data_IF_122794758130
#
_entry.id   IF_122794758130
#
_cell.length_a   1.000
_cell.length_b   1.000
_cell.length_c   1.000
_cell.angle_alpha   90.00
_cell.angle_beta   90.00
_cell.angle_gamma   90.00
#
_symmetry.space_group_name_H-M   'P 1'
#
loop_
_entity.id
_entity.type
_entity.pdbx_description
1 polymer ?
#
# COMPACT_ATOMS: atom_id res chain seq x y z
N UNK A 1 13.76 21.97 -2.14
CA UNK A 1 13.60 20.54 -3.05
C UNK A 1 14.77 21.08 -3.93
N UNK A 2 16.03 20.40 -4.19
CA UNK A 2 17.08 20.52 -5.28
C UNK A 2 16.68 20.16 -6.22
N UNK A 3 17.27 20.63 -7.51
CA UNK A 3 16.92 20.66 -8.70
C UNK A 3 17.37 19.09 -9.26
N UNK A 4 18.23 18.22 -8.76
CA UNK A 4 18.48 17.22 -8.81
C UNK A 4 17.21 16.30 -8.35
N UNK A 5 16.98 16.25 -7.33
CA UNK A 5 15.75 15.79 -6.45
C UNK A 5 14.69 15.73 -7.60
N UNK A 6 14.37 16.75 -7.90
CA UNK A 6 13.41 17.30 -9.33
C UNK A 6 13.57 16.60 -10.10
N UNK A 7 14.64 16.27 -10.74
CA UNK A 7 14.88 16.03 -12.16
C UNK A 7 14.58 14.43 -11.93
N UNK A 8 14.91 13.75 -11.00
CA UNK A 8 15.38 12.65 -10.44
C UNK A 8 13.74 12.34 -10.27
N UNK A 9 12.86 13.06 -10.08
CA UNK A 9 11.52 12.46 -9.42
C UNK A 9 10.62 12.51 -10.90
N UNK A 10 10.85 13.49 -11.74
CA UNK A 10 10.22 13.35 -12.58
C UNK A 10 11.08 12.51 -13.51
N UNK A 11 12.17 11.98 -13.77
CA UNK A 11 12.52 10.65 -14.26
C UNK A 11 11.79 9.38 -13.63
N UNK A 12 11.52 8.94 -12.52
CA UNK A 12 10.91 7.87 -12.00
C UNK A 12 9.55 7.74 -12.78
N UNK A 13 8.55 9.70 -12.19
CA UNK A 13 7.44 9.53 -12.57
C UNK A 13 7.39 9.14 -14.15
N UNK A 14 8.35 9.51 -14.67
CA UNK A 14 8.06 9.21 -16.48
C UNK A 14 8.35 7.91 -16.61
N UNK A 15 9.20 6.77 -15.86
CA UNK A 15 9.50 5.34 -16.12
C UNK A 15 8.37 4.51 -15.62
N UNK A 16 7.48 5.26 -14.72
CA UNK A 16 6.26 4.91 -14.04
C UNK A 16 4.63 4.82 -15.68
N UNK A 17 4.93 6.00 -15.49
CA UNK A 17 3.81 6.01 -17.47
C UNK A 17 4.37 5.38 -18.39
N UNK A 18 5.51 5.02 -18.96
CA UNK A 18 5.94 4.02 -19.81
C UNK A 18 5.22 2.91 -19.18
N UNK A 19 5.73 2.43 -18.23
CA UNK A 19 5.22 0.89 -17.82
C UNK A 19 3.50 0.62 -18.23
N UNK A 20 2.56 2.12 -17.48
CA UNK A 20 1.28 2.24 -18.12
C UNK A 20 0.62 2.53 -19.49
N UNK A 21 1.73 2.71 -20.44
CA UNK A 21 1.64 2.81 -21.77
C UNK A 21 1.30 1.51 -22.66
N UNK A 22 0.13 1.70 -22.82
CA UNK A 22 -0.49 0.40 -24.02
C UNK A 22 -1.58 -0.56 -23.05
N UNK A 23 -1.35 -1.01 -21.74
CA UNK A 23 -2.19 -1.33 -20.59
C UNK A 23 -3.11 -0.78 -20.52
N UNK A 24 -3.38 0.82 -20.66
CA UNK A 24 -4.00 1.84 -19.89
C UNK A 24 -4.26 2.97 -20.67
N UNK A 25 -4.71 4.16 -20.73
CA UNK A 25 -5.33 5.07 -21.03
C UNK A 25 -4.78 5.91 -20.41
N UNK A 26 -4.11 7.67 -20.74
CA UNK A 26 -2.94 8.55 -20.62
C UNK A 26 -3.82 9.07 -18.78
N UNK A 27 -5.44 9.09 -19.13
CA UNK A 27 -6.19 9.71 -18.20
C UNK A 27 -6.32 8.71 -17.25
N UNK A 28 -5.93 7.38 -17.05
CA UNK A 28 -5.95 6.19 -16.59
C UNK A 28 -4.76 5.98 -15.71
N UNK A 29 -3.46 6.82 -15.99
CA UNK A 29 -2.46 7.01 -15.38
C UNK A 29 -2.77 6.63 -13.36
N UNK A 30 -3.74 8.42 -13.24
CA UNK A 30 -3.79 8.64 -11.90
C UNK A 30 -4.64 7.72 -11.21
N UNK A 31 -5.48 6.98 -11.60
CA UNK A 31 -6.61 6.18 -11.19
C UNK A 31 -5.21 4.69 -10.82
N UNK A 32 -4.52 4.33 -11.04
CA UNK A 32 -3.38 3.29 -10.72
C UNK A 32 -2.36 4.17 -10.01
N UNK A 33 -1.42 5.23 -9.94
CA UNK A 33 -0.42 5.80 -9.40
C UNK A 33 -0.67 6.44 -8.13
N UNK A 34 -1.92 6.82 -8.16
CA UNK A 34 -2.57 7.61 -6.68
C UNK A 34 -2.54 6.83 -5.35
N UNK A 35 -3.33 5.67 -5.86
CA UNK A 35 -3.60 4.66 -4.68
C UNK A 35 -2.58 3.70 -4.50
N UNK A 36 -1.81 3.57 -4.99
CA UNK A 36 -0.44 2.62 -4.92
C UNK A 36 0.65 3.47 -3.98
N UNK A 37 1.09 5.27 -4.57
CA UNK A 37 1.68 6.05 -3.70
C UNK A 37 1.09 6.31 -2.43
N UNK A 38 -0.41 5.93 -2.05
CA UNK A 38 -1.12 5.94 -0.61
C UNK A 38 -1.04 5.27 0.28
N UNK A 39 -1.02 4.12 -0.54
CA UNK A 39 -0.68 2.81 0.46
C UNK A 39 0.74 2.64 0.73
N UNK A 40 1.51 3.03 -0.41
CA UNK A 40 2.64 3.03 0.12
C UNK A 40 3.62 3.86 0.93
N UNK A 41 2.76 5.20 1.16
CA UNK A 41 2.88 6.14 2.39
C UNK A 41 2.32 5.70 3.51
N UNK A 42 1.53 5.10 3.47
CA UNK A 42 0.76 4.64 5.06
C UNK A 42 1.93 3.42 5.55
N UNK A 43 2.25 2.40 4.69
CA UNK A 43 3.41 1.41 4.99
C UNK A 43 4.63 2.13 5.99
N UNK A 44 5.21 2.92 5.13
CA UNK A 44 6.61 3.52 5.28
C UNK A 44 6.05 4.25 6.69
N UNK A 45 4.90 5.11 6.94
CA UNK A 45 4.67 5.85 8.22
C UNK A 45 4.11 4.18 9.48
N UNK A 46 3.62 3.41 9.42
CA UNK A 46 3.76 1.90 9.64
C UNK A 46 4.73 1.25 10.09
N UNK A 47 6.24 1.23 9.26
CA UNK A 47 6.82 0.01 9.22
C UNK A 47 7.99 0.23 10.34
N UNK A 48 8.21 0.96 11.47
CA UNK A 48 8.09 1.07 12.82
C UNK A 48 7.68 0.81 13.54
N UNK A 49 6.21 0.86 13.74
CA UNK A 49 5.55 0.08 14.72
C UNK A 49 4.47 -1.18 14.22
N UNK A 50 4.67 -1.74 13.48
CA UNK A 50 4.43 -2.87 12.94
C UNK A 50 4.52 -4.09 13.51
N UNK A 51 5.35 -4.70 13.88
CA UNK A 51 5.84 -5.88 15.15
C UNK A 51 5.30 -5.61 16.60
N UNK A 52 5.17 -4.19 16.92
CA UNK A 52 4.36 -3.96 17.98
C UNK A 52 2.53 -3.96 18.11
N UNK A 53 2.71 -3.21 16.83
CA UNK A 53 0.85 -3.30 16.92
C UNK A 53 0.69 -4.98 16.82
N UNK A 54 1.32 -5.98 15.87
CA UNK A 54 1.25 -7.20 15.60
C UNK A 54 0.76 -8.10 16.84
N UNK A 55 2.31 -7.81 18.04
CA UNK A 55 2.23 -8.44 19.08
C UNK A 55 0.89 -7.56 20.30
N UNK A 56 0.57 -7.02 20.06
CA UNK A 56 -0.43 -6.13 20.71
C UNK A 56 -1.78 -6.55 20.47
N UNK A 57 -2.19 -6.70 19.30
CA UNK A 57 -3.06 -7.52 18.45
C UNK A 57 -3.50 -8.83 19.17
N UNK A 58 -2.47 -9.71 19.18
CA UNK A 58 -2.40 -10.93 19.46
C UNK A 58 -2.91 -10.72 21.07
N UNK A 59 -2.68 -10.21 21.82
CA UNK A 59 -2.53 -9.95 23.27
C UNK A 59 -3.96 -9.73 23.44
N UNK A 60 -4.78 -8.83 22.64
CA UNK A 60 -6.08 -7.76 23.05
C UNK A 60 -7.40 -8.25 22.01
N UNK A 61 -6.59 -9.48 21.61
CA UNK A 61 -8.21 -9.96 20.29
C UNK A 61 -9.12 -10.27 21.03
N UNK A 62 -9.28 -10.71 22.50
CA UNK A 62 -10.83 -11.03 23.37
C UNK A 62 -11.09 -9.92 23.30
N UNK A 63 -11.10 -8.45 23.47
CA UNK A 63 -11.40 -7.27 24.06
C UNK A 63 -12.35 -6.39 22.74
N UNK A 64 -13.14 -5.66 23.13
CA UNK A 64 -14.39 -5.03 22.47
C UNK A 64 -12.93 -4.50 20.85
N UNK A 65 -13.82 -4.45 20.11
CA UNK A 65 -13.26 -3.66 18.64
C UNK A 65 -12.84 -2.28 19.14
N UNK A 66 -14.00 -1.55 19.73
CA UNK A 66 -13.58 0.07 19.94
C UNK A 66 -12.37 0.24 21.16
N UNK A 67 -12.55 -0.80 22.01
CA UNK A 67 -11.13 -0.75 22.74
C UNK A 67 -9.40 -1.41 22.06
N UNK A 68 -9.93 -2.56 21.78
CA UNK A 68 -8.68 -2.43 20.33
C UNK A 68 -7.90 -1.52 19.10
N UNK A 69 -9.07 -0.78 18.94
CA UNK A 69 -8.89 0.48 18.10
C UNK A 69 -7.94 1.45 18.60
N UNK A 70 -8.58 2.05 20.00
CA UNK A 70 -8.04 2.53 21.06
C UNK A 70 -6.33 2.53 21.12
N UNK A 71 -6.35 1.07 21.44
CA UNK A 71 -5.26 1.03 22.04
C UNK A 71 -3.73 0.68 20.63
N UNK A 72 -4.47 0.35 19.16
CA UNK A 72 -3.24 0.21 18.36
C UNK A 72 -2.98 1.81 17.58
N UNK A 73 -4.21 2.47 17.60
CA UNK A 73 -4.46 3.48 17.52
C UNK A 73 -2.74 4.07 18.16
N UNK A 74 -2.76 4.00 19.72
CA UNK A 74 -1.57 4.96 21.08
C UNK A 74 -0.51 3.99 20.65
N UNK A 75 -0.40 2.82 19.79
CA UNK A 75 0.81 1.94 19.82
C UNK A 75 1.54 2.30 18.89
N UNK A 76 0.69 3.00 17.08
CA UNK A 76 0.94 3.50 16.15
C UNK A 76 1.45 5.08 16.28
N UNK A 77 1.07 6.02 17.51
CA UNK A 77 1.09 7.41 17.60
C UNK A 77 0.02 7.93 16.10
N UNK A 78 -0.73 7.26 15.21
CA UNK A 78 -2.09 7.45 14.11
C UNK A 78 -3.17 6.94 14.32
N UNK A 79 -3.72 7.49 13.59
CA UNK A 79 -5.44 7.55 13.54
C UNK A 79 -5.89 6.00 12.81
N UNK A 80 -3.95 5.71 12.36
CA UNK A 80 -4.77 3.94 11.83
C UNK A 80 -4.03 3.24 11.83
N UNK A 81 -3.77 2.21 11.57
CA UNK A 81 -3.40 0.79 12.01
C UNK A 81 -3.10 -0.61 10.49
N UNK A 82 -1.87 -1.30 10.80
CA UNK A 82 -2.39 -2.52 9.71
C UNK A 82 -1.86 -3.46 10.51
N UNK A 83 -2.91 -5.05 10.63
CA UNK A 83 -2.99 -6.14 11.31
C UNK A 83 -2.52 -7.01 10.04
N UNK A 84 -1.92 -6.74 8.99
CA UNK A 84 -1.74 -7.48 7.72
C UNK A 84 -0.33 -8.23 7.93
N UNK A 85 0.13 -9.01 7.78
CA UNK A 85 1.39 -10.00 8.29
C UNK A 85 2.69 -9.83 7.53
N UNK A 86 1.99 -9.38 6.24
CA UNK A 86 2.49 -8.85 4.56
C UNK A 86 2.95 -7.59 4.53
N UNK A 87 4.45 -7.28 4.27
CA UNK A 87 4.84 -6.19 4.41
C UNK A 87 4.43 -5.85 2.96
N UNK A 88 4.61 -4.27 2.01
CA UNK A 88 4.48 -3.81 0.96
C UNK A 88 5.56 -4.53 0.10
N UNK A 89 6.63 -4.13 0.53
CA UNK A 89 7.84 -4.90 -0.01
C UNK A 89 7.30 -6.53 -0.44
N UNK A 90 7.24 -7.25 0.32
CA UNK A 90 6.94 -8.82 0.31
C UNK A 90 5.60 -9.03 -0.45
N UNK A 91 4.59 -8.02 -1.05
CA UNK A 91 3.73 -8.32 -2.06
C UNK A 91 4.13 -8.57 -3.29
N UNK A 92 5.32 -7.92 -3.68
CA UNK A 92 6.07 -8.21 -4.91
C UNK A 92 7.25 -9.27 -4.96
N UNK A 93 7.32 -9.84 -4.18
CA UNK A 93 8.24 -11.52 -4.11
C UNK A 93 7.20 -12.39 -4.95
N UNK A 94 5.79 -12.90 -4.48
CA UNK A 94 5.60 -13.60 -5.52
C UNK A 94 4.20 -13.32 -5.84
N UNK A 95 4.03 -13.01 -8.03
CA UNK A 95 3.48 -12.08 -8.89
C UNK A 95 2.13 -12.93 -8.90
N UNK A 96 2.23 -14.35 -9.00
CA UNK A 96 1.08 -15.26 -8.57
C UNK A 96 -0.24 -15.04 -7.70
N UNK A 97 0.58 -14.30 -6.45
CA UNK A 97 0.02 -14.14 -5.34
C UNK A 97 -0.38 -12.50 -4.65
N UNK A 98 -0.17 -11.65 -6.22
CA UNK A 98 0.01 -10.51 -5.71
C UNK A 98 -1.51 -10.37 -5.66
N UNK A 99 -2.27 -9.87 -6.63
CA UNK A 99 -3.80 -9.67 -6.20
C UNK A 99 -4.27 -10.59 -4.54
N UNK A 100 -4.36 -11.97 -4.22
CA UNK A 100 -5.11 -12.32 -3.50
C UNK A 100 -4.19 -11.57 -2.23
N UNK A 101 -2.89 -11.49 -2.23
CA UNK A 101 -1.89 -10.59 -1.18
C UNK A 101 -2.67 -8.86 -0.85
N UNK A 102 -2.39 -8.15 -2.31
CA UNK A 102 -2.68 -7.17 -2.10
C UNK A 102 -4.03 -6.98 -1.40
N UNK A 103 -5.36 -7.64 -1.69
CA UNK A 103 -6.23 -7.39 -1.11
C UNK A 103 -6.42 -7.78 0.86
N UNK A 104 -5.62 -8.47 1.17
CA UNK A 104 -4.83 -9.35 2.41
C UNK A 104 -4.69 -8.32 3.21
N UNK A 105 -3.74 -7.97 2.47
CA UNK A 105 -2.83 -6.32 2.51
C UNK A 105 -3.80 -5.17 2.96
N UNK A 106 -4.74 -4.47 2.58
CA UNK A 106 -5.63 -3.72 2.58
C UNK A 106 -6.78 -3.50 3.70
N UNK A 107 -6.90 -5.13 3.33
CA UNK A 107 -8.03 -5.37 4.37
C UNK A 107 -7.83 -5.49 6.19
N UNK A 108 -5.98 -5.80 6.03
CA UNK A 108 -5.69 -5.57 7.18
C UNK A 108 -5.60 -4.07 8.08
N UNK A 109 -5.81 -3.12 7.25
CA UNK A 109 -6.12 -1.86 7.74
C UNK A 109 -7.19 -1.29 8.73
N UNK A 110 -6.85 -0.17 9.40
CA UNK A 110 -8.17 0.19 9.68
C UNK A 110 -8.92 0.55 8.84
N UNK A 111 -10.38 0.52 9.55
CA UNK A 111 -11.83 0.86 8.87
C UNK A 111 -11.71 2.12 7.88
N UNK A 112 -11.29 3.03 8.42
CA UNK A 112 -11.20 4.85 7.83
C UNK A 112 -9.72 4.24 6.74
N UNK A 113 -9.02 3.82 6.95
CA UNK A 113 -8.15 3.50 5.58
C UNK A 113 -8.85 2.72 4.81
N UNK A 114 -9.24 1.66 4.90
CA UNK A 114 -10.38 0.55 4.05
C UNK A 114 -11.61 1.57 3.58
N UNK A 115 -12.18 2.15 3.96
CA UNK A 115 -12.98 3.40 3.28
C UNK A 115 -12.92 4.62 2.68
N UNK A 116 -11.21 4.85 2.52
CA UNK A 116 -10.08 5.42 1.93
C UNK A 116 -9.80 4.32 0.33
N UNK A 117 -9.66 3.43 0.92
CA UNK A 117 -8.61 1.95 -0.75
C UNK A 117 -10.57 1.92 -1.07
N UNK A 118 -11.62 1.69 -0.37
CA UNK A 118 -12.90 1.05 -1.44
C UNK A 118 -12.97 2.71 -2.40
N UNK A 119 -12.77 3.97 -1.87
CA UNK A 119 -12.88 5.09 -3.06
C UNK A 119 -11.89 5.01 -4.28
N UNK A 120 -10.92 4.10 -3.96
CA UNK A 120 -10.23 4.02 -5.14
C UNK A 120 -10.32 2.75 -6.27
N UNK A 121 -11.48 2.42 -5.63
CA UNK A 121 -12.20 1.51 -6.45
C UNK A 121 -10.91 0.28 -6.74
N UNK A 122 -10.51 -0.29 -5.71
CA UNK A 122 -9.22 -1.36 -5.80
C UNK A 122 -9.64 -2.48 -6.04
N UNK A 123 -11.11 -3.10 -5.97
CA UNK A 123 -11.59 -4.26 -6.19
C UNK A 123 -11.70 -4.65 -7.50
N UNK A 124 -11.72 -3.43 -8.21
CA UNK A 124 -12.16 -3.67 -9.70
C UNK A 124 -10.79 -3.99 -10.44
N UNK A 125 -9.42 -4.09 -9.62
CA UNK A 125 -8.30 -4.00 -9.97
C UNK A 125 -7.81 -6.08 -10.08
N UNK A 126 -8.53 -6.52 -9.09
CA UNK A 126 -8.67 -7.91 -9.48
C UNK A 126 -8.66 -8.71 -10.62
N UNK A 127 -8.67 -8.19 -11.61
CA UNK A 127 -8.51 -8.47 -13.24
C UNK A 127 -7.49 -7.68 -14.07
N UNK A 128 -6.88 -6.86 -13.52
CA UNK A 128 -6.58 -5.52 -14.24
C UNK A 128 -5.06 -6.28 -14.79
N UNK A 129 -4.62 -6.17 -16.07
CA UNK A 129 -2.90 -6.17 -16.64
C UNK A 129 -1.81 -5.59 -15.77
N UNK A 130 -2.04 -4.86 -14.68
CA UNK A 130 -1.17 -4.40 -13.97
C UNK A 130 -0.77 -5.83 -12.61
N UNK A 131 -1.67 -6.43 -12.43
CA UNK A 131 -1.52 -7.68 -11.11
C UNK A 131 -0.85 -8.86 -12.77
N UNK A 132 -1.32 -8.99 -13.58
CA UNK A 132 -0.06 -10.02 -14.66
C UNK A 132 0.95 -9.23 -14.68
N UNK A 133 1.53 -7.99 -15.04
CA UNK A 133 2.57 -7.41 -15.36
C UNK A 133 3.63 -7.13 -14.07
N UNK A 134 3.41 -7.36 -12.62
CA UNK A 134 4.01 -6.77 -11.73
C UNK A 134 5.40 -6.87 -11.70
N UNK A 135 5.98 -8.10 -12.35
CA UNK A 135 7.16 -8.49 -13.19
C UNK A 135 8.56 -7.48 -13.43
N UNK A 136 7.18 -6.16 -13.76
CA UNK A 136 7.78 -5.31 -14.34
C UNK A 136 7.85 -3.93 -13.56
N UNK A 137 7.26 -4.07 -12.38
CA UNK A 137 7.30 -2.70 -11.38
C UNK A 137 9.12 -3.05 -10.83
N UNK A 138 9.64 -1.43 -10.83
CA UNK A 138 10.82 -1.09 -10.67
C UNK A 138 10.66 -1.13 -8.71
N UNK A 139 11.69 -2.21 -8.38
CA UNK A 139 11.58 -2.57 -7.12
C UNK A 139 11.68 -1.62 -6.19
N UNK A 140 12.00 0.05 -6.96
CA UNK A 140 12.51 0.66 -6.61
C UNK A 140 11.47 1.56 -5.87
N UNK A 141 10.40 1.70 -6.29
CA UNK A 141 9.14 2.00 -5.64
C UNK A 141 9.05 2.30 -4.05
N UNK A 142 9.54 0.68 -3.97
CA UNK A 142 9.60 0.36 -2.24
C UNK A 142 11.33 0.38 -1.74
N UNK A 143 12.34 1.28 -2.62
CA UNK A 143 12.90 1.37 -1.69
C UNK A 143 13.23 3.14 -1.50
N UNK A 144 12.20 3.73 -2.16
CA UNK A 144 11.84 5.52 -1.37
C UNK A 144 11.61 5.30 0.26
N UNK A 145 12.69 5.47 0.85
CA UNK A 145 12.43 6.10 2.29
C UNK A 145 11.96 7.66 2.48
#
# INVERSE_FOLDING_TARGET
MNAETHSQLAGFIWSICNLLRGPYKRNEYRKVILPLTVLRRFDCLLAHTKAEVLREHAAIKAKPESVVRSLLERVTGRPFYNLAKIDFAKLLDDPNQLAPNLNAYINGFSKNVRDIMERFAFDQWNGSPLISRSRAWPRRICSMK
#
